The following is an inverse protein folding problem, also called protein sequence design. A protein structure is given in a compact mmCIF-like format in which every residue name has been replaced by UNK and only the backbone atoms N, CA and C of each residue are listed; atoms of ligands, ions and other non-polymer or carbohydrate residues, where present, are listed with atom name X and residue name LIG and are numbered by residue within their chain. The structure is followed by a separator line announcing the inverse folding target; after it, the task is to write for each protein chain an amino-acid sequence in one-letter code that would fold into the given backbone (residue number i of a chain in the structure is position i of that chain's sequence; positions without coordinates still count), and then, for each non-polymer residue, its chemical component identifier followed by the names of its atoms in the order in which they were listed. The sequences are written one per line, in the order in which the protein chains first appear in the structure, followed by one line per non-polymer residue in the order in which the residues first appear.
data_IF_402059713111
#
_entry.id   IF_402059713111
#
_cell.length_a   1.000
_cell.length_b   1.000
_cell.length_c   1.000
_cell.angle_alpha   90.00
_cell.angle_beta   90.00
_cell.angle_gamma   90.00
#
_symmetry.space_group_name_H-M   'P 1'
#
loop_
_entity.id
_entity.type
_entity.pdbx_description
1 polymer ?
#
# COMPACT_ATOMS: atom_id res chain seq x y z
N UNK A 1 -1.46 30.51 25.28
CA UNK A 1 -0.76 29.45 24.69
C UNK A 1 -2.01 28.90 24.05
N UNK A 2 -1.95 29.09 22.58
CA UNK A 2 -2.81 28.02 21.44
C UNK A 2 -1.88 26.73 21.59
N UNK A 3 -2.54 25.78 21.27
CA UNK A 3 -2.06 24.16 21.13
C UNK A 3 -2.39 24.27 19.97
N UNK A 4 -1.34 23.92 18.99
CA UNK A 4 -1.30 23.57 17.70
C UNK A 4 -2.15 21.93 17.35
N UNK A 5 -2.86 22.24 16.68
CA UNK A 5 -3.67 21.66 15.70
C UNK A 5 -3.06 20.19 14.92
N UNK A 6 -3.43 18.93 14.92
CA UNK A 6 -3.09 17.98 14.21
C UNK A 6 -4.10 18.29 13.08
N UNK A 7 -2.71 19.03 12.07
CA UNK A 7 -3.42 18.50 10.66
C UNK A 7 -1.81 18.72 9.83
N UNK A 8 -1.95 17.24 9.73
CA UNK A 8 -1.36 16.42 8.43
C UNK A 8 -1.68 15.02 8.25
N UNK A 9 -2.60 14.86 7.49
CA UNK A 9 -3.03 13.63 6.81
C UNK A 9 -4.05 13.13 7.73
N UNK A 10 -5.12 14.22 8.39
CA UNK A 10 -6.91 13.08 8.41
C UNK A 10 -7.13 12.93 7.25
N UNK A 11 -7.17 11.08 7.26
CA UNK A 11 -7.88 10.31 6.56
C UNK A 11 -9.62 10.32 7.35
N UNK A 12 -10.44 11.17 6.84
CA UNK A 12 -11.70 11.65 7.64
C UNK A 12 -12.19 10.60 8.63
N UNK A 13 -11.47 10.74 9.94
CA UNK A 13 -12.01 9.58 10.65
C UNK A 13 -13.37 9.64 10.50
N UNK A 14 -13.61 8.50 9.91
CA UNK A 14 -15.49 7.98 10.00
C UNK A 14 -15.59 7.54 11.79
N UNK A 15 -16.58 8.38 12.42
CA UNK A 15 -16.45 8.01 14.00
C UNK A 15 -16.67 6.68 14.49
N UNK A 16 -15.69 5.62 14.70
CA UNK A 16 -15.77 4.54 15.31
C UNK A 16 -15.07 3.55 14.08
N UNK A 17 -14.05 4.38 13.58
CA UNK A 17 -12.79 3.61 12.80
C UNK A 17 -11.48 3.56 12.85
N UNK A 18 -10.79 2.80 14.25
CA UNK A 18 -9.62 3.19 14.34
C UNK A 18 -8.62 2.42 13.97
N UNK A 19 -8.37 2.21 12.58
CA UNK A 19 -7.52 1.38 12.24
C UNK A 19 -6.17 2.15 11.84
N UNK A 20 -4.89 0.66 12.01
CA UNK A 20 -3.92 1.44 12.62
C UNK A 20 -3.36 0.12 11.26
N UNK A 21 -2.05 0.84 10.42
CA UNK A 21 -1.34 -0.08 9.10
C UNK A 21 -0.37 0.37 9.72
N UNK A 22 0.99 -0.63 9.63
CA UNK A 22 2.28 -0.45 9.46
C UNK A 22 3.16 -1.30 8.29
N UNK A 23 4.29 -0.38 7.71
CA UNK A 23 4.89 -0.64 6.97
C UNK A 23 5.92 -0.90 7.48
N UNK A 24 6.95 -1.96 7.64
CA UNK A 24 8.31 -2.70 7.90
C UNK A 24 9.06 -2.04 6.96
N UNK A 25 9.60 -1.03 6.52
CA UNK A 25 11.02 -0.62 5.88
C UNK A 25 11.41 0.79 6.10
N UNK A 26 12.80 0.54 5.43
CA UNK A 26 13.28 2.23 5.71
C UNK A 26 12.66 3.16 5.23
N UNK A 27 12.69 4.58 6.33
CA UNK A 27 12.18 5.13 5.98
C UNK A 27 13.30 6.80 5.83
N UNK A 28 12.70 7.67 5.13
CA UNK A 28 13.42 8.71 4.98
C UNK A 28 13.43 9.83 6.17
N UNK A 29 14.42 10.49 6.49
CA UNK A 29 14.56 11.33 7.34
C UNK A 29 13.74 12.38 7.48
N UNK A 30 12.52 13.69 8.32
CA UNK A 30 12.38 14.49 7.75
C UNK A 30 12.73 15.46 8.31
N UNK A 31 13.08 16.21 7.21
CA UNK A 31 14.00 17.32 7.39
C UNK A 31 13.71 18.92 7.60
N UNK A 32 12.30 18.79 7.78
CA UNK A 32 11.35 20.02 8.28
C UNK A 32 9.94 19.69 9.01
N UNK A 33 9.49 20.27 9.84
CA UNK A 33 8.28 19.92 10.50
C UNK A 33 7.16 20.13 9.23
N UNK A 34 6.19 19.56 8.87
CA UNK A 34 5.35 19.88 7.72
C UNK A 34 5.98 18.93 6.58
N UNK A 35 7.08 18.14 6.59
CA UNK A 35 7.48 17.48 5.55
C UNK A 35 7.36 16.49 5.77
N UNK A 36 6.30 15.42 4.46
CA UNK A 36 6.19 14.12 4.47
C UNK A 36 7.37 12.99 4.32
N UNK A 37 6.90 12.09 5.07
CA UNK A 37 8.53 11.12 4.63
C UNK A 37 8.09 9.97 3.83
N UNK A 38 8.87 9.55 2.70
CA UNK A 38 8.76 8.94 1.98
C UNK A 38 9.30 7.18 2.71
N UNK A 39 9.02 6.13 2.74
CA UNK A 39 9.39 4.93 2.86
C UNK A 39 9.82 4.04 1.51
N UNK A 40 11.54 3.82 1.49
CA UNK A 40 11.80 3.14 0.51
C UNK A 40 11.99 1.78 0.30
N UNK A 41 11.07 1.39 -1.02
CA UNK A 41 11.44 -0.55 -1.07
C UNK A 41 12.29 -0.48 -2.33
N UNK A 42 12.76 -1.57 -1.55
CA UNK A 42 13.68 -2.33 -2.70
C UNK A 42 13.10 -3.35 -3.92
N UNK A 43 13.57 -3.19 -5.19
CA UNK A 43 12.48 -4.26 -5.72
C UNK A 43 12.79 -5.20 -6.01
N UNK A 44 11.75 -6.58 -5.58
CA UNK A 44 12.15 -8.11 -5.50
C UNK A 44 12.31 -8.49 -3.96
N UNK A 45 12.12 -7.62 -3.03
CA UNK A 45 11.79 -7.65 -1.66
C UNK A 45 10.77 -7.76 -1.03
N UNK A 46 10.06 -8.80 -0.15
CA UNK A 46 9.10 -8.49 0.63
C UNK A 46 8.92 -7.93 2.34
N UNK A 47 7.99 -7.09 2.53
CA UNK A 47 7.98 -6.06 3.27
C UNK A 47 6.75 -6.59 3.96
N UNK A 48 6.98 -6.80 5.37
CA UNK A 48 5.88 -6.75 6.12
C UNK A 48 4.91 -5.47 6.41
N UNK A 49 3.90 -6.38 6.26
CA UNK A 49 2.68 -5.06 7.13
C UNK A 49 1.95 -5.27 7.58
N UNK A 50 1.38 -4.77 8.53
CA UNK A 50 0.94 -4.93 9.54
C UNK A 50 -0.86 -4.63 9.58
N UNK A 51 -1.66 -4.59 9.99
CA UNK A 51 -3.04 -4.33 9.63
C UNK A 51 -3.54 -4.61 11.43
N UNK A 52 -4.13 -3.51 12.16
CA UNK A 52 -4.76 -3.76 13.77
C UNK A 52 -5.40 -2.60 13.52
N UNK A 53 -6.76 -3.21 14.39
CA UNK A 53 -7.74 -2.06 14.82
C UNK A 53 -7.56 -1.97 16.39
N UNK A 54 -7.30 -0.42 16.51
CA UNK A 54 -6.91 0.45 17.99
C UNK A 54 -8.59 1.26 18.68
N UNK A 55 -8.98 -0.42 18.86
CA UNK A 55 -10.47 0.62 19.74
C UNK A 55 -10.02 0.76 21.58
N UNK A 56 -10.44 1.59 21.95
CA UNK A 56 -10.29 1.71 23.46
C UNK A 56 -11.01 0.27 23.84
N UNK A 57 -11.96 -0.25 23.51
CA UNK A 57 -13.06 -1.50 23.81
C UNK A 57 -12.51 -2.67 24.28
N UNK A 58 -11.78 -2.50 25.62
CA UNK A 58 -11.20 -3.89 25.65
C UNK A 58 -12.34 -4.71 26.84
N UNK A 59 -12.43 -5.98 25.87
CA UNK A 59 -13.43 -6.59 26.84
C UNK A 59 -14.93 -6.79 25.75
N UNK A 60 -15.37 -6.27 24.80
CA UNK A 60 -16.50 -6.59 24.24
C UNK A 60 -15.88 -6.99 22.47
N UNK A 61 -16.30 -8.40 22.57
CA UNK A 61 -15.65 -9.04 21.01
C UNK A 61 -17.01 -8.62 20.15
N UNK A 62 -16.48 -7.76 19.27
CA UNK A 62 -17.31 -7.00 18.28
C UNK A 62 -18.18 -8.44 17.32
N UNK A 63 -19.40 -8.50 17.58
CA UNK A 63 -20.31 -9.65 16.83
C UNK A 63 -19.70 -9.95 15.55
N UNK A 64 -19.63 -8.70 14.70
CA UNK A 64 -19.16 -8.51 13.54
C UNK A 64 -17.73 -7.90 13.29
N UNK A 65 -16.52 -9.17 13.60
CA UNK A 65 -15.19 -8.72 13.42
C UNK A 65 -14.61 -9.20 12.24
N UNK A 66 -15.57 -9.53 11.06
CA UNK A 66 -14.81 -9.60 9.87
C UNK A 66 -14.49 -8.70 8.85
N UNK A 67 -13.74 -8.47 8.42
CA UNK A 67 -13.28 -6.92 7.38
C UNK A 67 -12.56 -7.40 6.29
N UNK A 68 -12.85 -6.76 4.98
CA UNK A 68 -12.46 -6.96 3.98
C UNK A 68 -11.29 -5.68 4.01
N UNK A 69 -10.40 -5.89 3.87
CA UNK A 69 -9.07 -4.83 3.19
C UNK A 69 -8.84 -5.00 1.77
N UNK A 70 -7.99 -4.27 1.49
CA UNK A 70 -7.49 -3.88 0.05
C UNK A 70 -6.35 -3.10 0.20
N UNK A 71 -5.33 -3.58 -0.30
CA UNK A 71 -3.74 -2.80 -0.60
C UNK A 71 -3.77 -2.67 -2.14
N UNK A 72 -3.21 -1.44 -2.49
CA UNK A 72 -2.94 -1.20 -3.99
C UNK A 72 -1.55 -0.40 -4.20
N UNK A 73 -1.21 -0.46 -5.29
CA UNK A 73 0.03 0.64 -5.85
C UNK A 73 -0.51 1.39 -6.59
N UNK A 74 -0.71 2.90 -5.98
CA UNK A 74 -1.45 4.01 -7.11
C UNK A 74 -0.38 5.23 -7.36
N UNK A 75 -0.92 5.92 -7.93
CA UNK A 75 0.24 6.90 -8.06
C UNK A 75 -0.35 8.06 -7.69
N UNK A 76 0.40 8.64 -6.81
CA UNK A 76 0.21 10.03 -5.55
C UNK A 76 -0.04 11.31 -6.25
N UNK A 77 0.33 10.91 -7.42
CA UNK A 77 -0.18 12.21 -8.07
C UNK A 77 -1.58 12.27 -8.94
N UNK A 78 -2.51 13.22 -8.59
CA UNK A 78 -3.78 13.60 -9.12
C UNK A 78 -3.48 13.52 -10.71
N UNK A 79 -3.79 12.00 -11.52
CA UNK A 79 -3.38 12.56 -12.96
C UNK A 79 -5.08 11.80 -12.80
N UNK A 80 -5.62 12.03 -13.98
CA UNK A 80 -7.02 11.56 -15.24
C UNK A 80 -6.26 10.18 -15.18
N UNK A 81 -7.48 9.71 -15.29
CA UNK A 81 -7.55 7.79 -15.41
C UNK A 81 -7.15 7.55 -16.26
N UNK A 82 -7.33 8.34 -17.51
CA UNK A 82 -6.39 7.82 -18.51
C UNK A 82 -4.93 7.90 -18.62
N UNK A 83 -4.73 9.31 -18.05
CA UNK A 83 -3.14 8.91 -17.57
C UNK A 83 -2.41 7.44 -17.02
N UNK A 84 -3.09 7.31 -16.04
CA UNK A 84 -2.47 6.42 -14.87
C UNK A 84 -2.87 5.51 -15.38
N UNK A 85 -3.86 5.03 -16.34
CA UNK A 85 -3.93 3.42 -17.27
C UNK A 85 -3.02 3.93 -18.88
N UNK A 86 -2.58 4.65 -19.04
CA UNK A 86 -1.30 4.69 -20.06
C UNK A 86 -0.22 4.73 -19.54
N UNK A 87 0.16 4.38 -18.53
CA UNK A 87 1.41 4.37 -17.40
C UNK A 87 1.11 3.04 -17.03
N UNK A 88 0.24 2.40 -16.22
CA UNK A 88 0.13 1.09 -16.49
C UNK A 88 0.12 -0.17 -17.32
N UNK A 89 -0.18 0.60 -18.64
CA UNK A 89 -0.26 -0.52 -19.61
C UNK A 89 1.43 -0.31 -20.06
N UNK A 90 2.12 0.76 -20.60
CA UNK A 90 3.43 1.20 -20.31
C UNK A 90 4.13 0.26 -20.08
N UNK A 91 4.12 0.60 -18.67
CA UNK A 91 4.79 -0.12 -17.64
C UNK A 91 4.81 -2.45 -17.78
N UNK A 92 3.51 -2.75 -18.07
CA UNK A 92 3.01 -3.94 -18.26
C UNK A 92 3.33 -4.40 -19.68
N UNK A 93 3.54 -3.79 -20.61
CA UNK A 93 3.74 -4.16 -21.85
C UNK A 93 5.70 -4.27 -21.55
N UNK A 94 6.03 -3.79 -20.97
CA UNK A 94 7.44 -3.95 -20.58
C UNK A 94 8.00 -5.10 -19.95
N UNK A 95 6.87 -5.90 -19.39
CA UNK A 95 7.49 -6.87 -18.67
C UNK A 95 7.84 -8.68 -19.50
N UNK A 96 8.62 -9.05 -18.70
CA UNK A 96 8.99 -10.06 -19.58
C UNK A 96 7.62 -11.56 -19.67
N UNK A 97 6.84 -11.06 -18.43
CA UNK A 97 5.43 -12.08 -18.86
C UNK A 97 3.97 -11.28 -18.26
N UNK A 98 3.33 -11.56 -19.09
CA UNK A 98 1.91 -11.38 -19.18
C UNK A 98 1.13 -11.50 -17.86
N UNK A 99 1.59 -12.17 -16.94
CA UNK A 99 1.33 -12.72 -15.53
C UNK A 99 2.03 -11.77 -14.99
N UNK A 100 3.05 -10.52 -14.83
CA UNK A 100 3.58 -10.27 -14.24
C UNK A 100 2.40 -8.85 -13.60
N UNK A 101 2.66 -8.69 -12.06
CA UNK A 101 2.47 -8.31 -11.20
C UNK A 101 2.62 -6.64 -10.44
N UNK A 102 2.11 -5.77 -10.43
CA UNK A 102 2.35 -4.65 -9.60
C UNK A 102 3.16 -4.68 -8.22
N UNK A 103 2.21 -5.83 -8.03
CA UNK A 103 1.97 -5.91 -6.63
C UNK A 103 2.09 -7.73 -6.38
N UNK A 104 2.49 -8.12 -5.18
CA UNK A 104 2.62 -9.74 -4.84
C UNK A 104 2.20 -9.79 -3.37
N UNK A 105 1.84 -10.74 -2.98
CA UNK A 105 1.82 -11.68 -1.74
C UNK A 105 2.30 -12.41 -1.53
N UNK A 106 3.30 -12.70 -0.10
CA UNK A 106 3.88 -13.96 0.01
C UNK A 106 3.15 -14.92 0.57
N UNK A 107 3.29 -16.08 0.00
CA UNK A 107 2.85 -17.13 0.70
C UNK A 107 3.38 -18.01 1.86
N UNK A 108 3.42 -16.95 2.87
CA UNK A 108 3.85 -17.72 3.96
C UNK A 108 3.03 -17.91 5.07
N UNK A 109 3.19 -19.22 5.95
CA UNK A 109 2.23 -19.56 6.63
C UNK A 109 1.82 -18.75 7.82
N UNK A 110 2.36 -17.68 7.50
CA UNK A 110 1.96 -16.85 9.33
C UNK A 110 0.99 -16.20 8.69
N UNK A 111 1.05 -15.59 7.21
CA UNK A 111 0.26 -14.37 6.86
C UNK A 111 -1.22 -15.39 6.35
N UNK A 112 -1.27 -16.38 6.02
CA UNK A 112 -2.38 -17.35 6.09
C UNK A 112 -3.53 -17.60 7.28
N UNK A 113 -2.59 -17.46 8.40
CA UNK A 113 -3.20 -17.55 9.86
C UNK A 113 -4.17 -17.05 10.45
N UNK A 114 -3.58 -15.32 9.60
CA UNK A 114 -4.45 -14.35 10.44
C UNK A 114 -5.41 -13.77 9.44
N UNK A 115 -5.11 -14.01 8.03
CA UNK A 115 -5.54 -13.49 6.69
C UNK A 115 -6.49 -14.56 6.02
N UNK A 116 -7.31 -14.48 5.15
CA UNK A 116 -8.67 -14.94 4.49
C UNK A 116 -9.15 -14.29 3.17
N UNK A 117 -9.53 -15.37 2.19
CA UNK A 117 -9.87 -14.98 1.15
C UNK A 117 -9.63 -13.93 0.50
N UNK A 118 -8.33 -14.50 0.09
CA UNK A 118 -7.19 -13.72 -0.51
C UNK A 118 -7.95 -13.53 -2.43
N UNK A 119 -8.01 -12.18 -3.12
CA UNK A 119 -8.10 -12.14 -4.16
C UNK A 119 -7.21 -10.99 -5.05
N UNK A 120 -6.31 -11.91 -6.33
CA UNK A 120 -6.30 -10.51 -6.68
C UNK A 120 -6.69 -9.62 -7.90
N UNK A 121 -7.53 -8.73 -7.43
CA UNK A 121 -9.13 -8.34 -8.00
C UNK A 121 -8.47 -7.20 -8.86
N UNK A 122 -6.74 -6.97 -9.20
CA UNK A 122 -6.31 -6.42 -10.61
C UNK A 122 -4.67 -6.54 -10.36
N UNK A 123 -3.98 -6.30 -11.63
CA UNK A 123 -2.18 -6.18 -11.31
C UNK A 123 -2.04 -5.52 -10.22
N UNK A 124 -2.34 -4.50 -9.60
CA UNK A 124 -1.85 -3.17 -8.94
C UNK A 124 -2.29 -3.40 -7.60
N UNK A 125 -3.80 -4.53 -7.14
CA UNK A 125 -4.46 -4.29 -6.26
C UNK A 125 -4.82 -5.94 -5.40
N UNK A 126 -4.67 -6.21 -4.33
CA UNK A 126 -4.99 -7.40 -3.50
C UNK A 126 -5.83 -6.89 -2.55
N UNK A 127 -6.58 -7.97 -2.60
CA UNK A 127 -8.02 -7.87 -0.98
C UNK A 127 -7.66 -9.06 -0.83
N UNK A 128 -8.24 -8.88 0.56
CA UNK A 128 -7.70 -10.19 1.90
C UNK A 128 -9.32 -10.03 2.97
N UNK A 129 -9.72 -10.78 3.86
CA UNK A 129 -10.49 -10.48 4.78
C UNK A 129 -9.44 -10.83 6.19
N UNK A 130 -9.90 -10.26 7.26
CA UNK A 130 -9.08 -10.64 8.73
C UNK A 130 -9.85 -10.39 9.70
N UNK A 131 -9.79 -10.56 10.70
CA UNK A 131 -10.66 -10.77 12.11
C UNK A 131 -9.90 -9.31 13.16
N UNK A 132 -10.64 -8.14 13.18
CA UNK A 132 -10.32 -6.87 14.10
C UNK A 132 -9.85 -6.88 15.40
N UNK A 133 -10.34 -8.30 15.77
CA UNK A 133 -9.67 -8.94 17.13
C UNK A 133 -8.36 -8.79 17.22
N UNK A 134 -7.86 -9.82 16.02
CA UNK A 134 -6.50 -9.87 15.70
C UNK A 134 -5.67 -8.69 14.92
N UNK A 135 -4.55 -9.28 14.69
CA UNK A 135 -3.47 -8.37 13.87
C UNK A 135 -3.41 -9.38 12.51
N UNK A 136 -3.75 -8.84 11.54
CA UNK A 136 -3.50 -9.09 10.33
C UNK A 136 -2.17 -8.92 9.73
N UNK A 137 -1.02 -9.80 9.29
CA UNK A 137 0.00 -9.99 8.84
C UNK A 137 0.31 -10.43 7.31
N UNK A 138 1.22 -9.44 6.34
CA UNK A 138 0.70 -9.84 5.47
C UNK A 138 2.40 -9.60 4.89
N UNK A 139 2.99 -10.20 3.88
CA UNK A 139 4.13 -10.04 3.28
C UNK A 139 4.04 -9.17 1.76
N UNK A 140 4.13 -8.35 1.27
CA UNK A 140 4.08 -7.84 0.33
C UNK A 140 5.29 -7.37 -0.74
N UNK A 141 5.61 -7.75 -1.84
CA UNK A 141 6.28 -6.94 -2.66
C UNK A 141 6.09 -6.12 -3.96
N UNK A 142 6.64 -5.24 -4.07
CA UNK A 142 6.22 -3.93 -5.33
C UNK A 142 7.27 -4.44 -5.95
N UNK A 143 6.96 -4.42 -7.16
CA UNK A 143 7.70 -4.75 -8.49
C UNK A 143 7.70 -3.46 -9.26
N UNK A 144 6.66 -2.35 -9.66
CA UNK A 144 6.66 -1.39 -10.24
C UNK A 144 8.31 -0.60 -9.57
N UNK A 145 8.53 0.01 -10.64
CA UNK A 145 9.73 0.81 -10.12
C UNK A 145 8.62 2.25 -9.72
N UNK A 146 9.24 2.89 -8.78
CA UNK A 146 8.59 4.51 -9.23
C UNK A 146 8.66 5.06 -10.50
N UNK A 147 7.74 5.44 -11.16
CA UNK A 147 7.82 5.90 -12.29
C UNK A 147 8.25 7.55 -12.21
N UNK A 148 9.24 7.92 -11.86
CA UNK A 148 9.39 9.51 -11.79
C UNK A 148 9.15 9.76 -13.04
N UNK A 149 8.05 10.73 -13.17
CA UNK A 149 7.73 11.44 -14.69
C UNK A 149 9.37 11.98 -14.70
N UNK A 150 9.84 11.45 -16.06
CA UNK A 150 11.16 12.36 -16.28
C UNK A 150 11.81 11.01 -17.11
N UNK A 151 11.28 10.32 -18.40
CA UNK A 151 12.31 9.76 -19.24
C UNK A 151 11.82 10.62 -20.70
N UNK A 152 12.14 11.99 -20.88
CA UNK A 152 12.56 13.12 -21.32
C UNK A 152 13.97 12.49 -21.76
N UNK A 153 14.22 11.48 -22.37
CA UNK A 153 15.26 11.11 -23.36
C UNK A 153 14.79 10.60 -24.84
N UNK A 154 14.45 12.11 -25.54
CA UNK A 154 14.84 12.18 -26.67
C UNK A 154 16.67 12.61 -27.06
N UNK A 155 16.46 11.17 -27.11
CA UNK A 155 18.44 10.75 -27.19
C UNK A 155 18.33 9.66 -28.44
N UNK A 156 18.53 9.96 -29.77
CA UNK A 156 18.99 9.49 -30.57
C UNK A 156 20.25 8.45 -30.60
N UNK A 157 19.47 7.41 -30.86
CA UNK A 157 19.93 5.91 -31.35
C UNK A 157 19.88 6.04 -33.25
N UNK A 158 20.21 6.95 -33.69
CA UNK A 158 20.98 6.30 -35.45
C UNK A 158 22.42 5.82 -35.20
N UNK A 159 22.65 4.49 -35.02
CA UNK A 159 23.90 4.24 -36.27
C UNK A 159 23.47 2.68 -35.83
#
# INVERSE_FOLDING_TARGET
MPGMNSEDYVFDSVSGNNFEYTLEASKSLRQKPGDSTMTYLNKGQFYPVTLKEVSSNEGIHHPISKVRSVIMVVFAEDKSREDQLRHWKYWHSRQHTAKQRCIDIADYKESFNTISNIEEIAYNAISFTWDINDEAKVALLVLTPLLRNGENKQGSEER
#
